data_IF_555968717854
#
_entry.id   IF_555968717854
#
_cell.length_a   1.000
_cell.length_b   1.000
_cell.length_c   1.000
_cell.angle_alpha   90.00
_cell.angle_beta   90.00
_cell.angle_gamma   90.00
#
_symmetry.space_group_name_H-M   'P 1'
#
loop_
_entity.id
_entity.type
_entity.pdbx_description
1 polymer ?
#
# COMPACT_ATOMS: atom_id res chain seq x y z
N UNK A 1 13.38 -20.76 2.33
CA UNK A 1 11.97 -21.26 2.74
C UNK A 1 11.20 -20.53 1.89
N UNK A 2 10.15 -20.93 0.85
CA UNK A 2 9.56 -20.26 -0.60
C UNK A 2 8.65 -19.76 0.67
N UNK A 3 7.90 -18.37 0.08
CA UNK A 3 6.78 -17.96 0.80
C UNK A 3 5.60 -18.48 0.81
N UNK A 4 4.92 -18.63 1.92
CA UNK A 4 3.46 -19.59 1.25
C UNK A 4 2.91 -18.64 0.02
N UNK A 5 1.90 -18.78 -1.04
CA UNK A 5 0.97 -18.31 -1.93
C UNK A 5 -0.07 -17.70 -0.98
N UNK A 6 -0.17 -16.04 -1.32
CA UNK A 6 -1.20 -15.17 -0.66
C UNK A 6 -2.42 -15.53 -1.36
N UNK A 7 -2.83 -16.13 -1.09
CA UNK A 7 -4.24 -16.53 -1.59
C UNK A 7 -5.53 -14.92 -1.47
N UNK A 8 -5.74 -14.39 -2.14
CA UNK A 8 -6.56 -12.86 -2.22
C UNK A 8 -7.78 -13.43 -2.13
N UNK A 9 -8.22 -13.60 -0.38
CA UNK A 9 -9.71 -14.44 -0.08
C UNK A 9 -10.46 -12.45 0.13
N UNK A 10 -10.03 -11.62 0.47
CA UNK A 10 -10.12 -10.20 0.57
C UNK A 10 -11.25 -9.16 -1.16
N UNK A 11 -11.59 -8.92 -1.06
CA UNK A 11 -11.57 -7.61 -1.97
C UNK A 11 -10.67 -6.61 -2.58
N UNK A 12 -10.39 -6.98 -3.85
CA UNK A 12 -8.91 -6.39 -4.09
C UNK A 12 -9.26 -4.75 -4.92
N UNK A 13 -8.31 -3.77 -4.69
CA UNK A 13 -8.37 -2.34 -5.10
C UNK A 13 -7.37 -2.02 -5.98
N UNK A 14 -7.46 -1.59 -6.66
CA UNK A 14 -5.82 -0.81 -7.77
C UNK A 14 -6.14 0.62 -7.93
N UNK A 15 -5.26 0.92 -6.92
CA UNK A 15 -4.64 2.57 -6.43
C UNK A 15 -3.53 3.05 -6.69
N UNK A 16 -3.38 4.15 -6.48
CA UNK A 16 -2.21 4.54 -6.47
C UNK A 16 -2.38 6.38 -6.04
N UNK A 17 -1.11 6.60 -5.63
CA UNK A 17 -1.00 8.23 -5.30
C UNK A 17 -0.44 9.42 -6.09
N UNK A 18 -1.59 10.28 -6.55
CA UNK A 18 -0.61 11.39 -7.09
C UNK A 18 -0.71 12.58 -7.15
N UNK A 19 -0.14 13.71 -7.95
CA UNK A 19 -0.04 15.21 -7.42
C UNK A 19 1.39 15.60 -7.53
N UNK A 20 1.38 16.94 -7.27
CA UNK A 20 2.25 17.75 -7.78
C UNK A 20 3.65 17.34 -6.73
N UNK A 21 5.30 17.59 -7.21
CA UNK A 21 6.00 17.44 -6.71
C UNK A 21 5.91 18.32 -5.11
N UNK A 22 6.46 17.69 -3.94
CA UNK A 22 6.62 17.88 -2.73
C UNK A 22 5.55 17.75 -1.87
N UNK A 23 4.13 17.31 -2.50
CA UNK A 23 3.39 17.06 -1.81
C UNK A 23 3.38 15.88 -1.10
N UNK A 24 4.05 15.59 -0.35
CA UNK A 24 4.38 14.36 0.35
C UNK A 24 3.55 12.97 -0.04
N UNK A 25 3.96 12.95 -1.51
CA UNK A 25 2.89 11.45 -2.02
C UNK A 25 3.76 10.16 -1.19
N UNK A 26 4.69 10.23 -1.25
CA UNK A 26 5.84 8.97 -0.75
C UNK A 26 5.40 9.21 0.71
N UNK A 27 5.56 10.26 1.48
CA UNK A 27 4.98 9.94 2.88
C UNK A 27 3.74 9.56 3.31
N UNK A 28 2.71 9.81 2.38
CA UNK A 28 1.65 9.21 2.48
C UNK A 28 1.46 7.76 2.42
N UNK A 29 2.29 7.37 1.80
CA UNK A 29 2.01 5.81 1.28
C UNK A 29 2.60 5.27 2.41
N UNK A 30 4.05 5.80 2.76
CA UNK A 30 4.66 5.10 3.87
C UNK A 30 4.11 5.09 5.08
N UNK A 31 3.17 5.98 5.46
CA UNK A 31 2.23 6.30 6.77
C UNK A 31 1.15 5.24 6.87
N UNK A 32 0.55 4.88 5.65
CA UNK A 32 -0.50 3.93 5.16
C UNK A 32 0.00 2.51 4.82
N UNK A 33 1.21 2.80 4.98
CA UNK A 33 2.01 1.08 5.22
C UNK A 33 1.98 0.45 6.76
N UNK A 34 2.20 1.86 7.26
CA UNK A 34 2.74 1.95 8.87
C UNK A 34 1.73 1.73 10.17
N UNK A 35 0.37 2.16 9.32
CA UNK A 35 -0.37 2.15 10.09
C UNK A 35 -1.82 0.78 10.30
N UNK A 36 -1.64 0.40 8.37
CA UNK A 36 -2.71 -0.36 8.39
C UNK A 36 -2.43 -1.74 8.01
N UNK A 37 -0.94 -2.06 8.65
CA UNK A 37 -0.08 -3.35 8.48
C UNK A 37 -0.56 -4.26 9.85
N UNK A 38 -1.53 -4.63 9.87
CA UNK A 38 -2.55 -5.70 11.13
C UNK A 38 -2.94 -7.09 10.20
#
# INVERSE_FOLDING_TARGET
MAKARYERTKPHVNIGTIGHIDHGKTTLTAAITKVLHT
#
